data_IF_296608665906
#
_entry.id   IF_296608665906
#
_cell.length_a   1.000
_cell.length_b   1.000
_cell.length_c   1.000
_cell.angle_alpha   90.00
_cell.angle_beta   90.00
_cell.angle_gamma   90.00
#
_symmetry.space_group_name_H-M   'P 1'
#
loop_
_entity.id
_entity.type
_entity.pdbx_description
1 polymer ?
#
# COMPACT_ATOMS: atom_id res chain seq x y z
N UNK A 1 24.75 40.95 18.06
CA UNK A 1 24.38 39.95 18.95
C UNK A 1 23.81 39.07 17.99
N UNK A 2 24.09 38.25 16.64
CA UNK A 2 23.81 37.05 15.89
C UNK A 2 25.44 36.52 15.39
N UNK A 3 26.05 35.99 16.27
CA UNK A 3 27.49 36.17 15.24
C UNK A 3 28.27 34.27 15.79
N UNK A 4 27.01 33.82 17.26
CA UNK A 4 27.99 32.65 17.77
C UNK A 4 27.14 31.59 17.33
N UNK A 5 26.18 31.29 17.00
CA UNK A 5 25.16 30.32 17.02
C UNK A 5 25.27 29.24 15.48
N UNK A 6 26.72 29.96 14.86
CA UNK A 6 26.75 29.09 13.20
C UNK A 6 27.92 27.93 13.63
N UNK A 7 28.63 27.76 15.04
CA UNK A 7 30.18 26.97 14.92
C UNK A 7 29.73 25.81 16.47
N UNK A 8 28.30 25.15 16.43
CA UNK A 8 28.33 24.00 17.46
C UNK A 8 28.18 22.77 17.00
N UNK A 9 27.36 22.31 15.66
CA UNK A 9 26.82 21.61 14.98
C UNK A 9 27.96 21.17 13.90
N UNK A 10 28.79 21.01 13.92
CA UNK A 10 29.92 20.73 12.83
C UNK A 10 31.11 19.48 13.53
N UNK A 11 30.93 19.79 14.79
CA UNK A 11 32.17 18.64 15.06
C UNK A 11 31.35 17.33 15.89
N UNK A 12 30.30 16.88 15.62
CA UNK A 12 30.07 15.14 15.92
C UNK A 12 29.42 13.93 14.86
N UNK A 13 29.78 14.40 13.34
CA UNK A 13 29.87 13.62 12.17
C UNK A 13 30.96 13.12 11.55
N UNK A 14 31.30 12.98 12.24
CA UNK A 14 32.77 11.85 12.18
C UNK A 14 32.93 10.52 12.97
N UNK A 15 31.86 10.09 13.46
CA UNK A 15 32.09 8.22 14.09
C UNK A 15 30.32 7.36 14.16
N UNK A 16 30.11 7.55 12.82
CA UNK A 16 29.30 6.46 12.08
C UNK A 16 28.80 6.96 10.53
N UNK A 17 29.29 5.60 9.75
CA UNK A 17 28.98 5.58 8.63
C UNK A 17 27.68 5.84 7.91
N UNK A 18 26.70 6.97 8.29
CA UNK A 18 25.59 6.84 7.91
C UNK A 18 25.74 8.04 7.13
N UNK A 19 25.27 7.52 5.73
CA UNK A 19 25.47 8.75 4.64
C UNK A 19 24.19 9.83 4.98
N UNK A 20 24.90 11.36 4.85
CA UNK A 20 24.00 12.49 4.49
C UNK A 20 22.45 11.93 4.27
N UNK A 21 21.70 12.25 4.48
CA UNK A 21 20.22 12.55 4.28
C UNK A 21 19.64 13.30 2.97
N UNK A 22 19.05 13.72 2.14
CA UNK A 22 19.18 13.88 1.19
C UNK A 22 17.73 15.37 1.53
N UNK A 23 18.20 16.20 1.36
CA UNK A 23 18.06 17.81 1.64
C UNK A 23 16.41 18.09 0.89
N UNK A 24 15.86 17.04 0.48
CA UNK A 24 14.60 17.39 -0.45
C UNK A 24 13.30 16.34 -0.27
N UNK A 25 12.55 16.59 1.03
CA UNK A 25 11.28 15.35 1.35
C UNK A 25 10.15 16.39 0.35
N UNK A 26 10.05 16.92 0.09
CA UNK A 26 9.05 17.49 -0.99
C UNK A 26 8.88 16.13 -1.73
N UNK A 27 7.44 15.56 -1.95
CA UNK A 27 7.19 14.72 -3.02
C UNK A 27 7.61 13.63 -3.50
N UNK A 28 8.62 12.92 -2.74
CA UNK A 28 8.49 11.27 -3.61
C UNK A 28 7.22 10.64 -3.08
N UNK A 29 6.13 10.95 -3.84
CA UNK A 29 4.55 10.46 -3.51
C UNK A 29 5.36 8.62 -3.98
N UNK A 30 5.92 7.82 -3.64
CA UNK A 30 6.08 6.46 -3.52
C UNK A 30 4.66 6.14 -4.08
N UNK A 31 4.10 5.94 -5.53
CA UNK A 31 2.85 5.67 -5.49
C UNK A 31 2.60 3.96 -6.27
N UNK A 32 2.07 3.42 -5.79
CA UNK A 32 1.65 1.29 -6.04
C UNK A 32 2.18 1.36 -7.36
N UNK A 33 1.69 2.63 -8.51
CA UNK A 33 2.04 2.33 -9.59
C UNK A 33 1.55 3.89 -10.60
N UNK A 34 2.47 3.86 -11.66
CA UNK A 34 2.27 5.36 -12.51
C UNK A 34 0.70 5.45 -12.63
N UNK A 35 0.49 6.70 -12.74
CA UNK A 35 -1.05 7.24 -12.79
C UNK A 35 -1.74 6.72 -14.25
N UNK A 36 -0.88 6.24 -15.23
CA UNK A 36 -1.50 5.91 -16.76
C UNK A 36 -1.94 4.36 -16.34
N UNK A 37 -1.42 3.62 -15.41
CA UNK A 37 -1.69 2.40 -14.89
C UNK A 37 -2.53 2.36 -14.38
N UNK A 38 -2.72 3.36 -13.30
CA UNK A 38 -4.14 3.53 -12.60
C UNK A 38 -5.08 3.44 -12.94
N UNK A 39 -5.21 4.73 -14.32
CA UNK A 39 -6.33 4.78 -14.61
C UNK A 39 -6.72 3.44 -15.62
N UNK A 40 -6.21 3.00 -16.43
CA UNK A 40 -5.79 1.46 -17.01
C UNK A 40 -6.50 0.69 -15.87
N UNK A 41 -5.85 0.89 -15.04
CA UNK A 41 -6.79 -0.46 -13.74
C UNK A 41 -7.79 -0.24 -13.62
N UNK A 42 -8.55 0.49 -12.84
CA UNK A 42 -9.71 0.94 -12.87
C UNK A 42 -10.62 0.78 -14.24
N UNK A 43 -10.42 1.30 -15.22
CA UNK A 43 -11.10 1.34 -16.30
C UNK A 43 -11.30 -0.02 -16.77
N UNK A 44 -10.11 -1.33 -16.87
CA UNK A 44 -10.82 -2.22 -17.10
C UNK A 44 -11.52 -3.45 -15.92
N UNK A 45 -10.97 -2.93 -14.87
CA UNK A 45 -11.27 -3.85 -13.59
C UNK A 45 -12.84 -3.27 -13.11
N UNK A 46 -13.27 -2.13 -13.90
CA UNK A 46 -14.72 -1.96 -13.50
C UNK A 46 -15.49 -0.98 -14.35
N UNK A 47 -14.55 -0.41 -15.53
CA UNK A 47 -15.08 0.50 -16.34
C UNK A 47 -15.04 1.65 -15.67
N UNK A 48 -14.12 2.40 -14.71
CA UNK A 48 -14.21 3.55 -13.94
C UNK A 48 -13.02 4.31 -14.83
N UNK A 49 -13.28 5.51 -14.60
CA UNK A 49 -12.69 6.74 -15.16
C UNK A 49 -12.15 7.77 -13.60
N UNK A 50 -11.07 7.13 -13.11
CA UNK A 50 -10.66 7.86 -11.88
C UNK A 50 -9.44 8.71 -12.25
N UNK A 51 -9.04 10.00 -11.71
CA UNK A 51 -8.36 11.04 -11.54
C UNK A 51 -7.36 10.70 -11.13
N UNK A 52 -6.25 11.44 -12.10
CA UNK A 52 -4.90 11.35 -11.24
C UNK A 52 -4.27 11.97 -10.10
N UNK A 53 -5.42 12.92 -9.04
CA UNK A 53 -5.50 13.17 -8.13
C UNK A 53 -6.12 12.13 -7.20
N UNK A 54 -6.49 11.06 -7.36
CA UNK A 54 -7.43 9.87 -6.73
C UNK A 54 -6.05 8.91 -5.98
N UNK A 55 -4.98 9.21 -7.03
CA UNK A 55 -3.85 8.35 -7.01
C UNK A 55 -3.27 8.09 -5.73
N UNK A 56 -2.98 9.53 -5.35
CA UNK A 56 -2.59 9.48 -3.86
C UNK A 56 -3.73 8.94 -2.35
N UNK A 57 -5.31 9.12 -2.81
CA UNK A 57 -5.34 8.31 -1.96
C UNK A 57 -5.95 6.90 -1.79
N UNK A 58 -5.96 5.88 -3.09
CA UNK A 58 -5.77 4.95 -3.74
C UNK A 58 -4.30 4.06 -3.01
N UNK A 59 -3.27 5.12 -2.80
CA UNK A 59 -2.30 4.72 -2.92
C UNK A 59 -1.92 4.15 -1.20
N UNK A 60 -2.59 5.80 -0.95
CA UNK A 60 -2.95 5.69 0.97
C UNK A 60 -3.76 4.52 1.74
N UNK A 61 -4.64 4.17 0.48
CA UNK A 61 -5.65 2.75 0.94
C UNK A 61 -5.39 1.68 0.69
N UNK A 62 -4.06 1.51 -0.30
CA UNK A 62 -3.29 0.28 -0.47
C UNK A 62 -2.42 -0.23 0.64
N UNK A 63 -1.88 0.69 0.82
CA UNK A 63 -0.59 1.40 1.97
C UNK A 63 -1.16 0.77 3.47
N UNK A 64 -2.45 1.26 3.50
CA UNK A 64 -2.98 1.21 5.13
C UNK A 64 -3.45 -0.59 5.09
N UNK A 65 -4.48 -1.00 4.23
CA UNK A 65 -4.80 -2.09 3.91
C UNK A 65 -3.51 -3.66 4.30
N UNK A 66 -2.61 -3.16 3.36
CA UNK A 66 -1.25 -4.32 3.51
C UNK A 66 -0.96 -4.36 4.52
N UNK A 67 -0.41 -3.06 5.26
CA UNK A 67 -0.28 -2.82 6.76
C UNK A 67 -0.56 -3.56 7.75
N UNK A 68 -2.46 -3.15 7.96
CA UNK A 68 -3.26 -4.01 8.46
C UNK A 68 -3.27 -5.62 8.09
N UNK A 69 -2.71 -6.29 7.22
CA UNK A 69 -2.98 -7.41 7.22
C UNK A 69 -1.73 -7.86 7.57
N UNK A 70 -0.58 -7.52 7.48
CA UNK A 70 0.45 -7.79 7.67
C UNK A 70 0.78 -7.51 9.50
N UNK A 71 -0.49 -6.89 9.98
CA UNK A 71 0.23 -6.59 11.54
C UNK A 71 -0.47 -7.51 12.41
N UNK A 72 -1.42 -8.23 11.76
CA UNK A 72 -2.62 -9.53 12.38
C UNK A 72 -1.46 -10.73 12.19
N UNK A 73 -0.92 -11.08 10.70
CA UNK A 73 -0.04 -11.62 10.27
C UNK A 73 1.00 -12.11 11.53
N UNK A 74 1.49 -10.80 11.78
CA UNK A 74 2.76 -10.79 12.81
C UNK A 74 1.52 -11.53 14.29
N UNK A 75 0.58 -11.40 14.23
CA UNK A 75 0.50 -11.85 15.50
C UNK A 75 -0.49 -13.34 15.87
N UNK A 76 -0.46 -14.03 14.26
CA UNK A 76 -0.44 -14.98 14.36
C UNK A 76 0.44 -15.87 14.20
N UNK A 77 2.19 -14.81 13.47
CA UNK A 77 2.95 -15.96 13.34
C UNK A 77 3.61 -16.26 15.23
N UNK A 78 3.63 -15.27 15.35
CA UNK A 78 4.08 -15.17 16.91
C UNK A 78 2.89 -15.93 18.03
N UNK A 79 2.07 -16.22 17.69
CA UNK A 79 1.06 -17.24 18.16
C UNK A 79 1.53 -18.80 18.02
N UNK A 80 1.58 -18.90 16.68
CA UNK A 80 2.55 -19.96 16.72
C UNK A 80 4.40 -20.44 16.51
N UNK A 81 4.53 -19.60 17.19
CA UNK A 81 5.79 -19.25 17.81
C UNK A 81 6.95 -19.44 16.94
N UNK A 82 6.48 -18.70 15.31
CA UNK A 82 7.40 -18.39 14.33
C UNK A 82 8.18 -16.53 14.66
N UNK A 83 9.23 -16.74 14.09
CA UNK A 83 9.85 -15.64 14.40
C UNK A 83 9.98 -15.16 12.56
N UNK A 84 8.84 -15.24 11.89
CA UNK A 84 8.82 -14.63 10.53
C UNK A 84 7.48 -15.07 10.12
N UNK A 85 7.04 -14.06 9.43
CA UNK A 85 5.51 -14.05 8.63
C UNK A 85 5.68 -15.02 7.71
N UNK A 86 4.80 -15.72 7.80
CA UNK A 86 4.60 -16.97 6.18
C UNK A 86 2.98 -16.40 5.52
N UNK A 87 3.00 -17.58 4.28
CA UNK A 87 1.84 -17.01 3.93
C UNK A 87 0.81 -16.82 4.26
N UNK A 88 0.47 -18.46 5.31
CA UNK A 88 -0.91 -18.65 5.92
C UNK A 88 -1.28 -17.75 7.33
N UNK A 89 -0.22 -16.98 7.52
CA UNK A 89 -0.27 -16.12 8.57
C UNK A 89 -1.44 -14.58 8.38
N UNK A 90 -1.38 -14.36 6.77
CA UNK A 90 -2.10 -13.61 6.59
C UNK A 90 -3.71 -13.71 6.60
N UNK A 91 -4.41 -12.67 6.89
CA UNK A 91 -5.87 -13.30 7.06
C UNK A 91 -6.63 -12.94 6.13
N UNK A 92 -6.24 -13.65 5.40
CA UNK A 92 -6.85 -13.46 3.54
C UNK A 92 -8.22 -13.78 3.84
N UNK A 93 -9.48 -13.29 3.69
CA UNK A 93 -10.60 -14.10 3.56
C UNK A 93 -11.18 -14.87 2.00
N UNK A 94 -11.45 -15.64 2.17
CA UNK A 94 -12.28 -16.30 0.67
C UNK A 94 -12.35 -15.30 -0.26
N UNK A 95 -13.13 -14.18 0.39
CA UNK A 95 -13.89 -12.89 -0.42
C UNK A 95 -12.44 -12.11 -1.09
N UNK A 96 -11.25 -11.97 -0.77
CA UNK A 96 -10.53 -11.30 -1.08
C UNK A 96 -9.30 -12.42 -1.89
N UNK A 97 -9.28 -13.81 -1.69
CA UNK A 97 -8.54 -14.82 -2.27
C UNK A 97 -8.98 -14.92 -3.53
N UNK A 98 -10.52 -14.67 -3.70
CA UNK A 98 -11.40 -14.95 -5.18
C UNK A 98 -10.81 -13.53 -6.06
N UNK A 99 -10.65 -12.30 -5.78
CA UNK A 99 -10.47 -10.59 -6.08
C UNK A 99 -8.52 -11.18 -6.39
N UNK A 100 -8.05 -11.68 -5.48
CA UNK A 100 -6.57 -12.02 -6.01
C UNK A 100 -6.88 -13.12 -7.35
N UNK A 101 -7.35 -13.71 -7.34
CA UNK A 101 -7.69 -14.57 -8.53
C UNK A 101 -8.04 -14.10 -9.53
N UNK A 102 -8.82 -13.01 -9.90
CA UNK A 102 -9.82 -12.65 -10.78
C UNK A 102 -8.76 -11.14 -11.18
N UNK A 103 -7.48 -11.02 -9.56
CA UNK A 103 -6.50 -9.84 -11.02
C UNK A 103 -5.51 -10.43 -11.38
N UNK A 104 -5.23 -11.84 -11.28
CA UNK A 104 -3.82 -12.62 -11.71
C UNK A 104 -5.03 -12.73 -13.47
N UNK A 105 -5.96 -12.51 -13.63
CA UNK A 105 -6.22 -12.90 -14.96
C UNK A 105 -6.65 -11.85 -15.73
N UNK A 106 -6.45 -10.69 -14.78
CA UNK A 106 -6.57 -9.02 -15.58
C UNK A 106 -4.86 -8.56 -15.54
N UNK A 107 -4.79 -9.22 -17.19
CA UNK A 107 -3.84 -8.06 -17.78
C UNK A 107 -2.04 -8.17 -16.89
N UNK A 108 -1.03 -8.37 -17.42
CA UNK A 108 -0.13 -9.08 -16.79
C UNK A 108 0.84 -8.05 -16.90
N UNK A 109 0.60 -6.81 -17.16
CA UNK A 109 1.20 -5.35 -17.67
C UNK A 109 1.50 -4.48 -16.40
N UNK A 110 0.30 -4.56 -15.72
CA UNK A 110 0.21 -3.94 -14.24
C UNK A 110 1.20 -4.57 -13.48
N UNK A 111 2.63 -4.17 -13.87
CA UNK A 111 3.38 -4.18 -13.02
C UNK A 111 3.25 -3.06 -11.89
N UNK A 112 3.07 -3.74 -10.61
CA UNK A 112 3.00 -3.13 -9.14
C UNK A 112 4.71 -2.26 -8.69
N UNK A 113 4.68 -1.31 -8.38
CA UNK A 113 5.88 -1.02 -7.99
C UNK A 113 5.90 -1.72 -6.17
N UNK A 114 7.24 -1.46 -5.82
CA UNK A 114 7.80 -2.09 -4.53
C UNK A 114 6.92 -1.52 -3.62
N UNK A 115 5.93 -2.28 -3.07
CA UNK A 115 5.04 -2.06 -1.98
C UNK A 115 5.87 -2.07 -0.44
N UNK A 116 7.10 -2.47 -0.77
CA UNK A 116 7.70 -2.57 0.61
C UNK A 116 8.47 -1.36 0.93
N UNK A 117 8.60 -0.68 -0.16
CA UNK A 117 9.43 0.72 0.34
C UNK A 117 7.76 2.03 0.96
N UNK A 118 6.55 1.59 0.39
CA UNK A 118 5.72 2.07 1.01
C UNK A 118 5.61 1.94 2.46
N UNK A 119 5.74 0.86 2.88
CA UNK A 119 5.74 0.43 4.05
C UNK A 119 6.66 0.80 5.10
N UNK A 120 7.89 1.25 4.74
CA UNK A 120 8.45 1.43 5.51
C UNK A 120 7.75 2.89 6.59
N UNK A 121 7.13 3.83 6.19
CA UNK A 121 5.89 4.57 6.38
C UNK A 121 5.49 4.30 7.83
N UNK A 122 4.73 2.70 8.07
CA UNK A 122 4.49 2.67 9.27
C UNK A 122 5.35 2.05 10.47
N UNK A 123 5.25 2.07 11.87
CA UNK A 123 5.80 1.57 12.56
C UNK A 123 6.45 0.36 12.29
N UNK A 124 7.72 -0.04 12.71
CA UNK A 124 7.87 -1.82 12.21
C UNK A 124 7.52 -2.49 13.00
N UNK A 125 7.64 -3.31 12.14
CA UNK A 125 6.67 -4.74 12.52
C UNK A 125 8.13 -5.76 13.08
N UNK A 126 7.58 -6.04 14.27
CA UNK A 126 8.53 -7.01 14.80
C UNK A 126 9.19 -8.29 14.31
N UNK A 127 8.22 -8.58 13.40
CA UNK A 127 8.54 -9.93 12.42
C UNK A 127 8.81 -9.49 10.73
N UNK A 128 9.70 -10.07 10.27
CA UNK A 128 9.62 -9.57 8.56
C UNK A 128 8.83 -10.71 8.21
N UNK A 129 7.99 -10.19 6.80
CA UNK A 129 7.66 -11.38 5.88
C UNK A 129 8.61 -12.51 5.93
N UNK A 130 8.71 -13.89 5.07
CA UNK A 130 9.57 -14.27 4.78
C UNK A 130 9.29 -13.90 3.17
N UNK A 131 10.43 -14.53 1.87
CA UNK A 131 10.47 -14.39 0.78
C UNK A 131 9.43 -14.70 0.22
N UNK A 132 8.39 -16.01 0.45
CA UNK A 132 7.35 -16.92 -0.03
C UNK A 132 5.87 -15.67 0.79
N UNK A 133 6.16 -14.84 1.54
CA UNK A 133 4.83 -13.81 2.32
C UNK A 133 5.17 -12.86 0.94
N UNK A 134 7.20 -11.85 0.91
CA UNK A 134 6.91 -10.64 0.38
C UNK A 134 6.43 -11.11 -1.63
N UNK A 135 6.97 -12.28 -1.95
CA UNK A 135 6.30 -12.53 -3.12
C UNK A 135 4.84 -12.38 -3.40
N UNK A 136 3.96 -12.62 -2.04
CA UNK A 136 2.53 -12.61 -2.82
C UNK A 136 2.04 -11.15 -2.38
N UNK A 137 2.67 -10.44 -1.91
CA UNK A 137 2.67 -8.80 -1.58
C UNK A 137 1.54 -8.16 -3.18
N UNK A 138 2.77 -8.08 -4.11
CA UNK A 138 2.13 -7.55 -5.13
C UNK A 138 0.40 -8.29 -5.88
N UNK A 139 0.11 -9.36 -5.76
CA UNK A 139 -1.38 -9.93 -5.83
C UNK A 139 -2.34 -9.90 -4.84
N UNK A 140 -1.69 -9.55 -3.98
CA UNK A 140 -2.29 -9.15 -2.40
C UNK A 140 -3.06 -7.73 -2.74
N UNK A 141 -2.15 -6.57 -3.56
CA UNK A 141 -2.02 -5.23 -3.47
C UNK A 141 -3.43 -5.28 -4.59
N UNK A 142 -3.32 -5.96 -6.21
CA UNK A 142 -3.87 -6.49 -6.96
C UNK A 142 -5.14 -6.47 -6.74
N UNK A 143 -5.62 -7.69 -5.77
CA UNK A 143 -6.41 -8.11 -5.40
C UNK A 143 -7.59 -7.07 -4.81
N UNK A 144 -6.72 -6.52 -3.38
CA UNK A 144 -7.27 -5.10 -3.06
C UNK A 144 -7.81 -4.12 -3.80
N UNK A 145 -6.91 -3.81 -4.86
CA UNK A 145 -7.49 -2.92 -5.82
C UNK A 145 -8.83 -3.38 -6.72
N UNK A 146 -9.03 -4.80 -7.01
CA UNK A 146 -9.63 -4.83 -7.50
C UNK A 146 -11.37 -4.98 -7.16
N UNK A 147 -11.26 -5.72 -5.44
CA UNK A 147 -12.06 -5.36 -4.83
C UNK A 147 -12.50 -4.16 -4.53
N UNK A 148 -11.92 -2.67 -4.13
CA UNK A 148 -11.79 -1.68 -4.09
C UNK A 148 -12.69 -1.64 -5.50
N UNK A 149 -12.03 -1.53 -6.59
CA UNK A 149 -12.96 -0.66 -7.84
C UNK A 149 -14.08 -1.52 -8.13
N UNK A 150 -14.53 -2.68 -7.84
CA UNK A 150 -16.15 -3.45 -7.61
C UNK A 150 -16.65 -2.64 -6.78
N UNK A 151 -16.38 -2.60 -5.51
CA UNK A 151 -16.66 -2.30 -4.26
C UNK A 151 -17.36 -0.76 -4.53
N UNK A 152 -16.83 0.04 -5.48
CA UNK A 152 -17.42 1.31 -6.20
C UNK A 152 -18.51 1.00 -7.17
N UNK A 153 -18.39 -0.28 -7.67
CA UNK A 153 -19.77 -0.46 -9.00
C UNK A 153 -21.04 -1.11 -7.90
N UNK A 154 -20.56 -1.85 -7.11
CA UNK A 154 -21.78 -2.51 -5.87
C UNK A 154 -22.78 -1.09 -5.09
N UNK A 155 -21.75 -0.20 -4.84
CA UNK A 155 -22.61 0.83 -4.09
C UNK A 155 -23.26 2.05 -5.18
N UNK A 156 -22.03 2.22 -6.55
CA UNK A 156 -22.73 3.20 -7.42
C UNK A 156 -22.83 2.47 -8.83
N UNK A 157 -23.78 1.85 -9.58
CA UNK A 157 -24.08 1.00 -10.21
C UNK A 157 -23.72 1.69 -11.67
N UNK A 158 -23.91 2.99 -11.64
CA UNK A 158 -24.05 3.86 -12.90
C UNK A 158 -22.99 4.45 -12.51
N UNK A 159 -21.56 4.84 -11.29
CA UNK A 159 -20.62 5.40 -11.66
C UNK A 159 -19.78 5.28 -12.74
N UNK A 160 -19.33 6.39 -13.47
CA UNK A 160 -18.10 6.45 -13.80
C UNK A 160 -17.01 7.18 -13.47
N UNK A 161 -17.35 8.24 -12.67
CA UNK A 161 -15.76 8.87 -12.55
C UNK A 161 -16.23 9.02 -11.12
N UNK A 162 -15.42 8.55 -10.13
CA UNK A 162 -15.30 8.77 -8.81
C UNK A 162 -14.60 10.18 -7.93
N UNK A 163 -15.34 10.56 -7.39
CA UNK A 163 -15.43 12.02 -6.78
C UNK A 163 -15.34 11.29 -5.64
N UNK A 164 -14.43 12.20 -4.33
CA UNK A 164 -14.17 12.44 -3.02
C UNK A 164 -15.00 11.50 -2.45
N UNK A 165 -16.25 12.23 -2.18
CA UNK A 165 -17.40 11.35 -1.60
C UNK A 165 -17.55 10.08 -1.53
N UNK A 166 -17.34 9.39 -2.93
CA UNK A 166 -17.37 8.12 -3.35
C UNK A 166 -16.72 7.12 -2.62
N UNK A 167 -15.07 7.63 -2.16
CA UNK A 167 -14.10 6.84 -1.51
C UNK A 167 -14.23 7.04 -0.70
N UNK A 168 -14.40 8.53 0.30
CA UNK A 168 -15.33 8.62 1.95
C UNK A 168 -16.57 7.44 1.87
N UNK A 169 -17.19 7.29 1.00
CA UNK A 169 -18.13 5.87 1.02
C UNK A 169 -17.42 4.37 1.41
N UNK A 170 -16.95 4.55 0.55
CA UNK A 170 -15.83 2.83 -0.11
C UNK A 170 -15.33 2.43 0.96
N UNK A 171 -14.22 3.50 1.17
CA UNK A 171 -12.74 2.88 1.94
C UNK A 171 -13.44 2.85 3.39
N UNK A 172 -14.35 3.05 4.55
CA UNK A 172 -14.93 3.28 5.60
C UNK A 172 -15.72 1.74 5.24
N UNK A 173 -16.35 1.08 4.30
CA UNK A 173 -16.38 -0.36 4.06
C UNK A 173 -15.59 -1.38 4.56
N UNK A 174 -13.99 -0.73 3.91
CA UNK A 174 -12.42 -2.15 3.70
C UNK A 174 -12.44 -2.08 5.49
N UNK A 175 -12.33 -0.88 6.11
CA UNK A 175 -12.05 -0.76 7.44
C UNK A 175 -13.75 -1.75 8.38
N UNK A 176 -14.37 -1.59 7.74
CA UNK A 176 -15.16 -2.98 8.79
C UNK A 176 -15.03 -4.42 8.49
N UNK A 177 -14.24 -4.49 7.55
CA UNK A 177 -13.91 -5.89 7.11
C UNK A 177 -12.44 -6.33 7.39
N UNK A 178 -11.55 -5.61 7.12
CA UNK A 178 -10.02 -5.81 6.91
C UNK A 178 -9.39 -4.99 8.00
#
# INVERSE_FOLDING_TARGET
MRSRIRRARVALTRRAGLRPAPDDWRLVTMTVMSVPRFERFFRVAAGLDVDKNDLKRYSDFVDAKVYDLLLIAEAVAKANNRDVIVPWDLPITKGLQESIHRFRDLDHEIELKPILDQLVRHPPLDRAPDDATEARLPEIVGGLSLALAKAFKIIYPDLKNPQTKHWETVWPLFNLLL
#
